data_IF_092337774718
#
_entry.id   IF_092337774718
#
_cell.length_a   1.000
_cell.length_b   1.000
_cell.length_c   1.000
_cell.angle_alpha   90.00
_cell.angle_beta   90.00
_cell.angle_gamma   90.00
#
_symmetry.space_group_name_H-M   'P 1'
#
loop_
_entity.id
_entity.type
_entity.pdbx_description
1 polymer ?
#
# COMPACT_ATOMS: atom_id res chain seq x y z
N UNK A 1 -16.87 14.40 0.80
CA UNK A 1 -15.84 14.04 0.69
C UNK A 1 -15.17 12.81 -0.13
N UNK A 2 -13.97 12.50 -0.97
CA UNK A 2 -13.60 11.70 -1.82
C UNK A 2 -13.08 10.37 -0.82
N UNK A 3 -13.32 9.07 -1.43
CA UNK A 3 -11.75 8.02 -0.91
C UNK A 3 -10.72 8.58 -0.58
N UNK A 4 -10.02 9.86 -1.52
CA UNK A 4 -8.19 9.47 -1.23
C UNK A 4 -8.31 10.76 -0.22
N UNK A 5 -9.33 11.24 0.10
CA UNK A 5 -9.08 12.41 1.54
C UNK A 5 -9.34 11.47 2.20
N UNK A 6 -10.71 10.81 2.72
CA UNK A 6 -10.82 9.77 3.68
C UNK A 6 -9.24 9.05 4.02
N UNK A 7 -8.98 8.26 3.25
CA UNK A 7 -7.40 7.91 2.93
C UNK A 7 -6.13 8.54 3.89
N UNK A 8 -6.22 9.93 3.24
CA UNK A 8 -5.53 10.91 3.53
C UNK A 8 -5.42 11.17 5.47
N UNK A 9 -7.00 11.50 6.20
CA UNK A 9 -7.13 11.58 6.92
C UNK A 9 -6.67 10.26 8.31
N UNK A 10 -7.15 9.01 7.78
CA UNK A 10 -6.40 7.63 7.90
C UNK A 10 -5.39 7.42 8.10
N UNK A 11 -4.33 8.14 7.16
CA UNK A 11 -2.97 7.90 6.91
C UNK A 11 -1.71 8.38 8.13
N UNK A 12 -1.32 7.03 8.17
CA UNK A 12 -0.45 6.99 9.51
C UNK A 12 1.23 8.05 8.82
N UNK A 13 0.89 8.44 7.64
CA UNK A 13 2.27 9.40 7.47
C UNK A 13 1.83 10.82 7.48
N UNK A 14 0.27 10.87 7.68
CA UNK A 14 -0.26 12.53 7.43
C UNK A 14 -0.72 12.73 8.91
N UNK A 15 -0.71 14.25 9.07
CA UNK A 15 -0.80 14.71 10.25
C UNK A 15 -2.12 15.35 10.18
N UNK A 16 -2.65 15.68 8.99
CA UNK A 16 -4.24 15.77 8.52
C UNK A 16 -5.52 15.89 9.03
N UNK A 17 -6.22 16.09 10.09
CA UNK A 17 -7.73 15.64 10.54
C UNK A 17 -8.58 15.80 9.79
N UNK A 18 -8.95 16.49 8.74
CA UNK A 18 -9.78 16.54 8.01
C UNK A 18 -10.47 17.40 7.27
N UNK A 19 -9.59 18.33 8.68
CA UNK A 19 -9.99 20.31 8.75
C UNK A 19 -9.75 20.77 7.33
N UNK A 20 -10.81 21.48 6.41
CA UNK A 20 -10.69 22.48 5.75
C UNK A 20 -9.59 23.89 5.61
N UNK A 21 -9.14 24.34 4.45
CA UNK A 21 -8.10 25.50 4.91
C UNK A 21 -7.01 24.54 5.59
N UNK A 22 -6.41 23.48 5.99
CA UNK A 22 -5.20 22.85 6.44
C UNK A 22 -4.85 22.05 5.34
N UNK A 23 -3.36 22.01 5.67
CA UNK A 23 -2.53 20.96 4.82
C UNK A 23 -3.19 19.88 5.14
N UNK A 24 -3.49 18.92 3.78
CA UNK A 24 -3.75 17.83 3.67
C UNK A 24 -2.30 16.43 4.01
N UNK A 25 -1.10 16.83 4.34
CA UNK A 25 0.02 16.52 4.69
C UNK A 25 0.43 16.91 6.15
N UNK A 26 0.94 17.78 6.44
CA UNK A 26 0.92 18.21 7.99
C UNK A 26 0.01 19.12 8.65
N UNK A 27 -0.98 18.90 8.33
CA UNK A 27 -2.32 19.80 9.37
C UNK A 27 -1.82 21.80 9.19
N UNK A 28 -0.82 21.78 8.98
CA UNK A 28 -0.79 23.35 8.96
C UNK A 28 -1.74 24.15 8.21
N UNK A 29 -2.19 25.03 8.49
CA UNK A 29 -3.04 26.33 8.06
C UNK A 29 -2.52 26.43 6.67
N UNK A 30 -3.29 26.82 5.46
CA UNK A 30 -3.25 27.83 4.08
C UNK A 30 -3.37 28.95 3.95
N UNK A 31 -2.07 29.78 4.72
CA UNK A 31 -2.24 31.06 4.48
C UNK A 31 -2.22 31.62 3.02
N UNK A 32 -2.11 30.79 2.04
CA UNK A 32 -1.68 30.97 0.88
C UNK A 32 -2.79 31.16 -0.09
N UNK A 33 -3.15 32.05 -0.65
CA UNK A 33 -4.29 32.97 -1.77
C UNK A 33 -4.75 32.22 -2.64
N UNK A 34 -3.37 30.75 -2.99
CA UNK A 34 -3.45 30.20 -4.28
C UNK A 34 -3.62 28.45 -4.01
N UNK A 35 -2.87 28.15 -2.93
CA UNK A 35 -2.79 26.47 -2.14
C UNK A 35 -4.24 26.14 -1.88
N UNK A 36 -4.36 24.97 -2.02
CA UNK A 36 -5.80 24.35 -1.48
C UNK A 36 -5.73 23.16 -0.62
N UNK A 37 -4.82 22.29 -0.95
CA UNK A 37 -4.20 21.16 -0.32
C UNK A 37 -3.11 21.18 0.30
N UNK A 38 -1.63 21.73 -0.29
CA UNK A 38 -0.50 21.77 0.31
C UNK A 38 -0.35 22.89 1.04
N UNK A 39 0.26 22.83 2.14
CA UNK A 39 1.17 24.23 2.75
C UNK A 39 1.98 24.86 1.66
N UNK A 40 3.15 23.56 1.15
CA UNK A 40 4.53 23.75 0.39
C UNK A 40 4.60 22.89 -0.70
N UNK A 41 5.34 22.83 -1.41
CA UNK A 41 6.05 21.68 -2.40
C UNK A 41 6.49 20.46 -1.48
N UNK A 42 7.30 21.24 -0.44
CA UNK A 42 7.64 19.64 0.29
C UNK A 42 6.55 19.04 0.66
N UNK A 43 5.48 19.46 0.99
CA UNK A 43 4.72 18.09 1.65
C UNK A 43 3.71 17.74 0.13
N UNK A 44 3.34 18.72 -0.55
CA UNK A 44 3.37 17.94 -1.97
C UNK A 44 4.22 17.14 -2.17
N UNK A 45 4.91 16.96 -2.49
CA UNK A 45 6.33 16.14 -2.66
C UNK A 45 6.42 14.94 -2.09
N UNK A 46 5.80 14.87 -0.46
CA UNK A 46 6.36 14.33 0.49
C UNK A 46 4.61 13.17 0.59
N UNK A 47 3.98 13.24 -0.21
CA UNK A 47 2.71 12.62 -0.56
C UNK A 47 2.94 12.02 -1.78
N UNK A 48 3.43 12.63 -2.63
CA UNK A 48 3.29 11.99 -3.70
C UNK A 48 4.69 10.81 -3.93
N UNK A 49 5.50 10.90 -2.85
CA UNK A 49 6.59 10.03 -2.84
C UNK A 49 6.32 8.69 -1.78
N UNK A 50 5.19 8.73 -0.94
CA UNK A 50 4.20 7.78 0.03
C UNK A 50 3.10 7.30 -1.20
N UNK A 51 2.35 7.87 -1.89
CA UNK A 51 1.00 7.61 -2.11
C UNK A 51 1.03 7.51 -3.72
N UNK A 52 1.62 7.60 -4.44
CA UNK A 52 1.51 7.73 -5.96
C UNK A 52 3.30 7.01 -6.17
N UNK A 53 2.49 5.62 -7.26
CA UNK A 53 3.21 4.61 -7.29
C UNK A 53 4.89 5.47 -7.81
N UNK A 54 4.24 5.78 -8.94
CA UNK A 54 6.14 6.73 -9.92
C UNK A 54 6.81 6.76 -9.20
N UNK A 55 6.07 7.83 -7.95
CA UNK A 55 7.09 8.54 -6.90
C UNK A 55 7.69 7.97 -6.27
N UNK A 56 6.97 6.52 -5.64
CA UNK A 56 7.49 6.18 -3.98
C UNK A 56 8.26 5.36 -5.30
N UNK A 57 8.30 4.02 -6.03
CA UNK A 57 8.61 3.38 -6.78
C UNK A 57 10.66 3.93 -6.82
N UNK A 58 10.38 5.17 -7.36
CA UNK A 58 11.63 5.74 -7.69
C UNK A 58 12.44 6.38 -6.61
N UNK A 59 12.05 6.79 -5.21
CA UNK A 59 12.39 7.47 -3.86
C UNK A 59 12.73 5.51 -3.13
N UNK A 60 11.82 4.46 -3.43
CA UNK A 60 12.27 3.41 -3.29
C UNK A 60 14.03 2.82 -3.58
N UNK A 61 14.14 2.88 -5.35
CA UNK A 61 14.92 2.52 -5.95
C UNK A 61 16.50 3.49 -5.00
N UNK A 62 16.46 4.98 -5.01
CA UNK A 62 16.93 5.75 -4.26
C UNK A 62 17.12 5.19 -3.11
N UNK A 63 16.38 5.23 -1.62
CA UNK A 63 16.80 4.74 -0.65
C UNK A 63 17.73 3.67 -0.98
N UNK A 64 17.82 2.39 -1.70
CA UNK A 64 17.90 1.39 -1.79
C UNK A 64 19.48 1.12 -3.08
N UNK A 65 20.12 2.44 -3.10
CA UNK A 65 21.20 2.96 -3.67
C UNK A 65 20.76 2.17 -4.91
N UNK A 66 19.88 2.02 -5.36
CA UNK A 66 19.42 0.91 -6.90
C UNK A 66 20.07 -0.78 -6.48
N UNK A 67 20.36 -0.55 -5.37
CA UNK A 67 20.47 -2.53 -4.90
C UNK A 67 19.55 -3.17 -4.78
N UNK A 68 19.79 -4.80 -4.68
CA UNK A 68 18.98 -5.13 -3.43
C UNK A 68 18.79 -5.03 -2.09
N UNK A 69 18.35 -5.18 -1.59
CA UNK A 69 17.71 -5.21 -0.15
C UNK A 69 18.27 -6.15 0.94
N UNK A 70 18.86 -7.50 -0.25
CA UNK A 70 18.75 -8.43 0.38
C UNK A 70 20.24 -8.52 1.21
N UNK A 71 20.07 -9.36 2.05
CA UNK A 71 22.21 -9.51 2.58
C UNK A 71 22.50 -10.49 1.97
N UNK A 72 23.31 -9.76 1.30
CA UNK A 72 24.91 -10.27 0.62
C UNK A 72 24.67 -10.80 -0.76
N UNK A 73 23.36 -9.69 -1.52
CA UNK A 73 23.22 -9.56 -2.74
C UNK A 73 24.12 -8.31 -3.45
N UNK A 74 24.66 -9.42 -4.36
CA UNK A 74 25.68 -8.32 -5.29
C UNK A 74 25.22 -8.47 -6.81
N UNK A 75 23.97 -8.45 -6.76
CA UNK A 75 22.92 -8.45 -8.22
C UNK A 75 23.48 -6.86 -8.80
N UNK A 76 23.51 -7.36 -10.38
CA UNK A 76 23.49 -5.45 -11.01
C UNK A 76 22.33 -4.79 -10.97
N UNK A 77 22.50 -3.30 -10.70
CA UNK A 77 21.43 -1.99 -10.31
C UNK A 77 20.38 -2.50 -11.13
N UNK A 78 20.60 -2.60 -12.42
CA UNK A 78 19.00 -2.53 -13.30
C UNK A 78 18.62 -3.71 -13.50
N UNK A 79 19.09 -4.90 -12.94
CA UNK A 79 18.10 -6.61 -12.56
C UNK A 79 16.88 -5.62 -11.33
N UNK A 80 17.10 -5.09 -10.49
CA UNK A 80 16.33 -4.40 -9.27
C UNK A 80 15.09 -3.54 -9.52
N UNK A 81 14.21 -4.14 -9.01
CA UNK A 81 12.76 -3.60 -9.44
C UNK A 81 11.94 -3.57 -7.70
N UNK A 82 11.33 -3.22 -7.83
CA UNK A 82 10.11 -2.27 -6.98
C UNK A 82 9.65 -3.30 -6.05
N UNK A 83 9.11 -4.09 -4.69
CA UNK A 83 8.41 -5.12 -4.26
C UNK A 83 7.44 -4.07 -3.54
N UNK A 84 5.99 -4.41 -2.74
CA UNK A 84 5.47 -4.42 -2.05
C UNK A 84 5.43 -4.74 -0.76
N UNK A 85 6.48 -4.79 0.17
CA UNK A 85 6.55 -5.76 1.32
C UNK A 85 5.41 -6.59 1.82
N UNK A 86 4.79 -5.92 2.56
CA UNK A 86 2.98 -6.43 2.12
C UNK A 86 2.41 -6.84 1.11
N UNK A 87 2.20 -8.14 0.36
CA UNK A 87 1.02 -8.70 -0.17
C UNK A 87 -0.18 -7.55 -0.12
N UNK A 88 -0.20 -7.21 -1.74
CA UNK A 88 -1.76 -6.24 -2.62
C UNK A 88 -2.79 -7.66 -2.68
N UNK A 89 -3.62 -7.42 -1.83
CA UNK A 89 -4.89 -7.86 -2.64
C UNK A 89 -5.75 -6.78 -3.42
N UNK A 90 -5.95 -6.66 -4.81
CA UNK A 90 -6.76 -6.07 -5.68
C UNK A 90 -6.35 -5.06 -5.88
N UNK A 91 -5.77 -4.28 -5.08
CA UNK A 91 -5.70 -2.83 -5.36
C UNK A 91 -5.01 -1.86 -6.69
N UNK A 92 -5.36 -1.06 -7.45
CA UNK A 92 -4.80 -0.73 -8.71
C UNK A 92 -3.76 0.28 -8.61
N UNK A 93 -3.23 0.18 -9.98
CA UNK A 93 -2.00 2.09 -10.02
C UNK A 93 -2.30 3.19 -9.15
N UNK A 94 -3.31 3.14 -8.28
CA UNK A 94 -4.07 4.40 -8.01
C UNK A 94 -3.62 4.55 -7.05
N UNK A 95 -3.26 5.95 -6.40
CA UNK A 95 -2.97 6.75 -4.90
C UNK A 95 -3.26 5.93 -4.25
N UNK A 96 -2.66 5.99 -3.39
CA UNK A 96 -2.93 5.00 -1.87
C UNK A 96 -2.02 5.17 -1.27
N UNK A 97 -1.85 4.38 0.30
CA UNK A 97 -1.24 4.48 1.86
C UNK A 97 -0.57 2.99 1.11
N UNK A 98 -0.87 2.09 0.38
CA UNK A 98 -0.38 1.02 -0.04
C UNK A 98 1.18 1.38 -0.58
N UNK A 99 1.26 2.54 -1.03
CA UNK A 99 2.57 3.00 -2.13
C UNK A 99 3.47 3.63 -0.68
N UNK A 100 3.10 3.36 0.84
CA UNK A 100 4.70 4.10 1.88
C UNK A 100 5.34 3.93 1.40
N UNK A 101 6.52 5.01 1.31
CA UNK A 101 8.08 4.36 1.42
C UNK A 101 8.60 3.18 2.40
N UNK A 102 8.17 3.30 3.26
CA UNK A 102 8.53 3.04 4.59
C UNK A 102 7.50 2.28 5.29
N UNK A 103 7.98 1.20 6.13
CA UNK A 103 6.80 0.72 6.45
C UNK A 103 5.95 1.75 7.83
N UNK A 104 5.21 1.32 8.24
CA UNK A 104 4.07 2.11 9.75
C UNK A 104 4.97 1.79 10.53
N UNK A 105 4.64 2.41 11.88
CA UNK A 105 4.42 1.86 13.34
C UNK A 105 4.95 0.64 13.79
N UNK A 106 4.14 -0.06 13.14
CA UNK A 106 3.55 -1.40 13.28
C UNK A 106 3.87 -2.59 12.39
N UNK A 107 4.96 -1.98 11.42
CA UNK A 107 6.23 -2.75 11.12
C UNK A 107 5.07 -3.35 9.66
N UNK A 108 4.39 -2.89 9.24
CA UNK A 108 3.32 -2.95 8.29
C UNK A 108 3.49 -2.38 7.13
N UNK A 109 3.48 -2.83 5.63
CA UNK A 109 3.30 -2.42 4.53
C UNK A 109 4.84 -1.79 4.31
N UNK A 110 5.34 -0.71 3.43
CA UNK A 110 6.47 0.02 2.82
C UNK A 110 6.65 -0.84 1.93
N UNK A 111 7.89 -0.33 0.73
CA UNK A 111 8.29 -0.76 -0.28
C UNK A 111 9.77 -1.44 -0.16
N UNK A 112 10.35 -2.18 -1.14
CA UNK A 112 11.82 -2.75 -0.65
C UNK A 112 11.81 -2.96 -2.34
N UNK A 113 13.34 -3.25 -2.09
CA UNK A 113 14.05 -3.17 -3.96
C UNK A 113 14.69 -4.60 -3.67
N UNK A 114 14.19 -5.55 -4.53
CA UNK A 114 14.64 -6.89 -5.19
C UNK A 114 15.22 -7.03 -6.66
N UNK A 115 16.27 -7.88 -6.34
CA UNK A 115 17.00 -8.22 -7.56
C UNK A 115 15.91 -9.29 -8.38
N UNK A 116 15.94 -9.19 -10.05
CA UNK A 116 14.75 -10.58 -10.30
C UNK A 116 14.91 -11.50 -9.47
N UNK A 117 15.82 -12.50 -9.13
CA UNK A 117 15.80 -13.42 -8.49
C UNK A 117 15.00 -13.72 -7.13
N UNK A 118 15.47 -12.70 -6.05
CA UNK A 118 14.51 -12.24 -4.55
C UNK A 118 13.63 -11.93 -5.37
N UNK A 119 13.04 -10.92 -6.46
CA UNK A 119 11.69 -10.59 -5.94
C UNK A 119 10.69 -12.10 -6.75
N UNK A 120 11.52 -12.77 -7.47
CA UNK A 120 10.21 -13.79 -7.56
C UNK A 120 10.07 -15.05 -7.09
N UNK A 121 10.93 -15.12 -5.58
CA UNK A 121 10.80 -15.48 -4.25
C UNK A 121 9.73 -14.85 -4.16
N UNK A 122 9.98 -13.95 -3.34
CA UNK A 122 8.66 -13.01 -2.75
C UNK A 122 7.24 -13.12 -3.02
N UNK A 123 7.09 -12.88 -4.33
CA UNK A 123 5.99 -13.05 -5.41
C UNK A 123 5.72 -14.09 -5.31
N UNK A 124 6.00 -14.80 -5.48
CA UNK A 124 5.61 -16.87 -5.47
C UNK A 124 4.90 -16.78 -3.90
N UNK A 125 5.86 -16.15 -3.00
CA UNK A 125 5.29 -16.73 -1.58
C UNK A 125 3.95 -16.31 -1.16
N UNK A 126 3.96 -14.69 -1.38
CA UNK A 126 2.88 -14.10 -1.55
C UNK A 126 1.70 -14.00 -2.35
N UNK A 127 2.06 -15.09 -3.37
CA UNK A 127 0.84 -15.55 -4.16
C UNK A 127 0.18 -16.95 -3.99
N UNK A 128 1.07 -18.09 -2.56
CA UNK A 128 0.80 -18.88 -2.48
C UNK A 128 -0.14 -18.46 -0.76
N UNK A 129 0.27 -17.55 -0.51
CA UNK A 129 -1.03 -16.89 0.73
C UNK A 129 -2.00 -16.36 0.50
N UNK A 130 -1.79 -15.38 -0.72
CA UNK A 130 -2.92 -15.24 -1.13
C UNK A 130 -4.26 -16.08 -1.52
N UNK A 131 -3.87 -17.70 -2.72
CA UNK A 131 -4.16 -18.32 -2.75
C UNK A 131 -4.85 -19.14 -1.68
N UNK A 132 -4.13 -19.42 -0.61
CA UNK A 132 -4.63 -19.62 0.90
C UNK A 132 -5.50 -18.92 1.16
N UNK A 133 -5.44 -18.13 1.50
CA UNK A 133 -6.42 -16.95 2.02
C UNK A 133 -7.85 -17.32 1.47
N UNK A 134 -7.40 -16.91 0.12
CA UNK A 134 -9.14 -17.39 -0.87
C UNK A 134 -9.47 -18.49 -0.72
N UNK A 135 -9.06 -19.54 -0.19
CA UNK A 135 -9.18 -21.04 -0.32
C UNK A 135 -10.36 -20.98 1.18
N UNK A 136 -9.74 -20.38 2.13
CA UNK A 136 -10.06 -20.60 3.48
C UNK A 136 -11.04 -19.41 3.64
N UNK A 137 -11.37 -18.21 2.92
CA UNK A 137 -12.24 -17.34 2.59
C UNK A 137 -13.55 -18.05 2.17
N UNK A 138 -13.50 -18.83 1.22
CA UNK A 138 -14.24 -20.13 0.01
C UNK A 138 -15.06 -20.94 1.06
N UNK A 139 -14.03 -21.51 1.85
CA UNK A 139 -14.37 -22.50 2.74
C UNK A 139 -15.26 -22.01 4.01
N UNK A 140 -14.59 -20.97 4.29
CA UNK A 140 -15.23 -20.81 5.56
C UNK A 140 -16.64 -19.95 4.67
N UNK A 141 -16.94 -18.94 4.06
CA UNK A 141 -18.91 -18.65 3.10
C UNK A 141 -19.33 -20.15 2.92
N UNK A 142 -19.14 -21.51 2.41
CA UNK A 142 -19.55 -22.57 2.06
C UNK A 142 -19.78 -23.05 4.03
N UNK A 143 -19.28 -23.03 4.97
CA UNK A 143 -19.40 -23.16 6.19
C UNK A 143 -21.04 -22.41 6.88
N UNK A 144 -20.85 -21.31 6.58
CA UNK A 144 -21.56 -20.02 6.96
C UNK A 144 -23.10 -20.04 6.22
N UNK A 145 -23.15 -21.09 5.00
CA UNK A 145 -24.57 -21.59 4.37
C UNK A 145 -24.98 -22.88 4.60
N UNK A 146 -25.13 -23.32 5.89
CA UNK A 146 -25.81 -24.73 5.99
C UNK A 146 -27.11 -24.65 4.80
N UNK A 147 -27.36 -24.44 3.98
CA UNK A 147 -28.44 -24.20 3.13
C UNK A 147 -29.93 -25.48 3.94
N UNK A 148 -30.98 -25.12 3.63
CA UNK A 148 -31.90 -25.57 4.34
C UNK A 148 -32.08 -26.90 3.87
N UNK A 149 -32.29 -27.84 5.41
CA UNK A 149 -32.06 -29.01 4.83
C UNK A 149 -34.07 -29.48 5.31
N UNK A 150 -34.61 -30.04 4.15
CA UNK A 150 -35.95 -30.48 4.69
C UNK A 150 -37.23 -30.00 4.94
N UNK A 151 -37.97 -29.70 3.88
CA UNK A 151 -39.52 -29.52 3.93
C UNK A 151 -39.68 -30.81 3.05
N UNK A 152 -39.70 -32.27 4.13
CA UNK A 152 -40.82 -33.09 3.84
C UNK A 152 -42.10 -32.68 3.76
N UNK A 153 -43.07 -32.91 2.62
CA UNK A 153 -43.83 -32.92 2.61
C UNK A 153 -44.48 -34.38 2.38
N UNK A 154 -45.51 -34.79 3.44
CA UNK A 154 -46.16 -35.90 3.75
C UNK A 154 -47.33 -35.67 3.59
N UNK A 155 -48.36 -36.46 3.46
CA UNK A 155 -49.73 -36.88 3.97
C UNK A 155 -50.64 -35.44 2.97
#
# INVERSE_FOLDING_TARGET
MSALERERITCSLSTWTGEPGCCQWCNAEITSARRRTWCSDPCGRAWQRNHIWRFARSAAKRRAKYFCERPSCDAARRDCEVNHRAARNGAGYGPGCHHHLSPDSDGRGGLEVLCRAHHREITTAQAKERAALRRAARDAASAADPGDAATDSSS
#
